data_IF_905631941778
#
_entry.id   IF_905631941778
#
_cell.length_a   1.000
_cell.length_b   1.000
_cell.length_c   1.000
_cell.angle_alpha   90.00
_cell.angle_beta   90.00
_cell.angle_gamma   90.00
#
_symmetry.space_group_name_H-M   'P 1'
#
loop_
_entity.id
_entity.type
_entity.pdbx_description
1 polymer ?
#
# COMPACT_ATOMS: atom_id res chain seq x y z
N UNK A 1 -11.03 14.41 -17.58
CA UNK A 1 -12.65 14.55 -16.84
C UNK A 1 -12.18 15.43 -15.80
N UNK A 2 -12.83 16.70 -15.72
CA UNK A 2 -12.74 17.85 -14.75
C UNK A 2 -13.68 17.83 -13.57
N UNK A 3 -14.48 16.38 -13.60
CA UNK A 3 -15.50 16.14 -12.22
C UNK A 3 -15.07 14.70 -11.33
N UNK A 4 -13.71 14.29 -11.79
CA UNK A 4 -13.39 13.44 -11.01
C UNK A 4 -12.58 14.08 -9.72
N UNK A 5 -12.82 13.70 -8.69
CA UNK A 5 -11.95 14.12 -7.23
C UNK A 5 -10.99 12.89 -6.87
N UNK A 6 -9.62 12.96 -7.57
CA UNK A 6 -8.75 12.37 -7.17
C UNK A 6 -8.07 13.11 -6.06
N UNK A 7 -7.86 11.64 -4.50
CA UNK A 7 -7.02 12.23 -3.51
C UNK A 7 -5.87 10.95 -3.93
N UNK A 8 -4.67 11.58 -2.95
CA UNK A 8 -2.99 11.00 -3.16
C UNK A 8 -2.64 11.22 -2.12
N UNK A 9 -1.70 10.02 -1.44
CA UNK A 9 -1.21 10.18 -0.37
C UNK A 9 0.20 11.63 -0.23
N UNK A 10 0.48 12.43 0.79
CA UNK A 10 1.44 13.13 0.84
C UNK A 10 2.81 12.14 -0.35
N UNK A 11 3.39 13.44 -1.26
CA UNK A 11 4.76 12.70 -1.63
C UNK A 11 5.75 12.17 -0.75
N UNK A 12 5.70 12.59 0.37
CA UNK A 12 6.69 12.64 1.23
C UNK A 12 6.64 11.09 2.42
N UNK A 13 5.52 10.45 1.99
CA UNK A 13 4.91 9.05 2.26
C UNK A 13 4.88 8.18 1.45
N UNK A 14 5.49 6.92 1.54
CA UNK A 14 5.60 5.82 0.44
C UNK A 14 4.28 5.60 -0.47
N UNK A 15 2.89 5.77 0.25
CA UNK A 15 2.44 5.17 -0.96
C UNK A 15 2.00 6.45 -1.74
N UNK A 16 2.44 7.75 -1.44
CA UNK A 16 2.22 9.06 -2.44
C UNK A 16 2.87 9.50 -3.06
N UNK A 17 4.59 8.87 -2.88
CA UNK A 17 5.97 8.43 -3.59
C UNK A 17 5.89 7.37 -5.14
N UNK A 18 4.58 6.82 -4.71
CA UNK A 18 4.96 5.36 -5.49
C UNK A 18 3.60 5.40 -6.46
N UNK A 19 2.08 6.21 -5.54
CA UNK A 19 1.34 6.72 -6.73
C UNK A 19 1.91 7.98 -7.94
N UNK A 20 2.67 8.85 -7.45
CA UNK A 20 3.73 9.86 -7.96
C UNK A 20 4.36 8.81 -9.32
N UNK A 21 5.20 8.72 -8.66
CA UNK A 21 5.99 7.38 -9.64
C UNK A 21 5.27 6.76 -10.72
N UNK A 22 4.08 5.82 -10.27
CA UNK A 22 3.46 5.14 -11.38
C UNK A 22 2.92 5.67 -12.26
N UNK A 23 2.30 6.84 -12.01
CA UNK A 23 1.40 8.18 -12.71
C UNK A 23 2.56 8.53 -13.57
N UNK A 24 3.79 8.72 -13.05
CA UNK A 24 4.38 9.14 -14.38
C UNK A 24 5.02 8.14 -15.23
N UNK A 25 5.04 7.08 -14.74
CA UNK A 25 5.53 5.70 -15.72
C UNK A 25 4.43 5.40 -16.51
N UNK A 26 2.79 5.60 -16.49
CA UNK A 26 1.69 5.96 -17.18
C UNK A 26 2.07 6.43 -18.15
N UNK A 27 2.30 7.67 -17.76
CA UNK A 27 2.48 9.17 -18.63
C UNK A 27 1.39 9.67 -18.27
N UNK A 28 0.33 9.75 -17.15
CA UNK A 28 -0.66 10.12 -17.00
C UNK A 28 -0.21 11.64 -15.80
N UNK A 29 -0.52 12.61 -16.77
CA UNK A 29 -0.69 14.00 -15.47
C UNK A 29 -1.48 14.15 -14.66
N UNK A 30 -1.56 14.71 -13.20
CA UNK A 30 -3.07 14.73 -12.04
C UNK A 30 -2.89 15.71 -11.49
N UNK A 31 -4.26 16.28 -11.10
CA UNK A 31 -4.15 17.25 -10.36
C UNK A 31 -4.90 17.11 -9.13
N UNK A 32 -4.38 16.08 -8.12
CA UNK A 32 -5.04 15.60 -7.19
C UNK A 32 -5.70 16.84 -5.91
N UNK A 33 -7.31 16.81 -6.04
CA UNK A 33 -7.81 17.31 -5.38
C UNK A 33 -7.91 18.15 -3.71
N UNK A 34 -6.76 16.56 -2.91
CA UNK A 34 -6.17 17.03 -1.77
C UNK A 34 -4.81 15.86 -2.13
N UNK A 35 -3.60 16.34 -0.84
CA UNK A 35 -2.82 15.28 -0.88
C UNK A 35 -3.01 14.47 1.15
N UNK A 36 -3.10 13.82 1.44
CA UNK A 36 -3.39 13.08 2.85
C UNK A 36 -2.53 12.75 3.62
N UNK A 37 -2.15 12.96 4.59
CA UNK A 37 -0.97 12.22 5.78
C UNK A 37 -0.60 10.97 5.40
N UNK A 38 -1.39 9.94 5.26
CA UNK A 38 -1.34 8.95 5.13
C UNK A 38 -2.08 8.27 4.33
N UNK A 39 -1.77 6.61 3.65
CA UNK A 39 -2.70 5.79 2.62
C UNK A 39 -3.89 5.53 3.13
N UNK A 40 -3.67 5.14 4.40
CA UNK A 40 -5.65 5.40 5.01
C UNK A 40 -6.32 6.25 5.06
N UNK A 41 -5.75 7.44 5.29
CA UNK A 41 -6.66 8.72 5.35
C UNK A 41 -7.00 8.68 3.57
N UNK A 42 -6.17 8.72 2.18
CA UNK A 42 -7.01 8.44 1.28
C UNK A 42 -8.18 7.38 0.85
N UNK A 43 -7.73 5.67 1.85
CA UNK A 43 -8.66 5.11 1.34
C UNK A 43 -9.95 5.56 1.94
N UNK A 44 -10.05 5.82 3.10
CA UNK A 44 -11.38 6.27 4.04
C UNK A 44 -12.20 7.60 3.14
N UNK A 45 -11.63 8.36 2.58
CA UNK A 45 -11.67 9.37 2.08
C UNK A 45 -12.85 8.39 0.65
N UNK A 46 -12.46 7.63 -0.17
CA UNK A 46 -12.77 6.62 -1.09
C UNK A 46 -14.13 5.76 -0.26
N UNK A 47 -14.20 5.58 0.42
CA UNK A 47 -14.56 4.80 1.25
C UNK A 47 -16.37 5.72 1.64
N UNK A 48 -15.53 7.13 2.13
CA UNK A 48 -16.78 7.79 2.83
C UNK A 48 -17.57 8.71 1.66
N UNK A 49 -16.75 8.24 0.48
CA UNK A 49 -17.92 8.91 -1.10
C UNK A 49 -17.29 10.42 -1.27
N UNK A 50 -16.10 10.72 0.02
CA UNK A 50 -15.59 12.07 -0.28
C UNK A 50 -14.70 12.43 -1.57
N UNK A 51 -14.06 11.06 -2.27
CA UNK A 51 -13.42 11.25 -3.42
C UNK A 51 -13.74 10.00 -4.13
N UNK A 52 -13.67 10.70 -5.87
CA UNK A 52 -14.21 9.43 -6.65
C UNK A 52 -13.50 8.18 -6.60
N UNK A 53 -12.12 8.36 -6.40
CA UNK A 53 -10.56 8.08 -6.71
C UNK A 53 -9.37 7.99 -5.71
N UNK A 54 -8.45 7.46 -5.40
CA UNK A 54 -7.25 7.42 -4.77
C UNK A 54 -6.38 6.24 -4.93
N UNK A 55 -4.90 6.59 -4.97
CA UNK A 55 -4.12 5.36 -5.21
C UNK A 55 -3.60 4.78 -3.61
N UNK A 56 -4.16 3.80 -3.52
CA UNK A 56 -3.37 2.92 -2.19
C UNK A 56 -2.46 1.38 -2.40
N UNK A 57 -2.26 1.13 -1.66
CA UNK A 57 -1.57 -0.82 -1.49
C UNK A 57 -2.88 -1.48 -1.70
N UNK A 58 -2.73 -2.53 -2.45
CA UNK A 58 -3.62 -3.51 -2.72
C UNK A 58 -3.91 -4.32 -1.47
N UNK A 59 -3.24 -4.30 -0.45
CA UNK A 59 -3.35 -5.02 1.06
C UNK A 59 -4.68 -4.01 1.53
N UNK A 60 -4.71 -2.63 1.04
CA UNK A 60 -5.47 -1.61 1.85
C UNK A 60 -6.80 -1.99 1.11
N UNK A 61 -7.09 -2.41 -0.14
CA UNK A 61 -8.41 -2.32 -0.82
C UNK A 61 -8.67 -3.89 -0.56
N UNK A 62 -7.79 -4.85 -0.01
CA UNK A 62 -8.17 -6.51 0.59
C UNK A 62 -9.09 -6.16 1.39
N UNK A 63 -8.07 -5.34 2.46
CA UNK A 63 -8.61 -4.64 3.77
C UNK A 63 -9.99 -4.11 3.86
N UNK A 64 -10.03 -3.08 3.16
CA UNK A 64 -11.80 -2.68 2.78
C UNK A 64 -12.84 -3.54 2.23
N UNK A 65 -12.72 -4.80 1.69
CA UNK A 65 -13.76 -5.78 0.95
C UNK A 65 -14.25 -4.74 0.32
N UNK A 66 -15.59 -5.11 0.53
CA UNK A 66 -16.89 -4.70 -0.47
C UNK A 66 -17.12 -3.28 -0.41
N UNK A 67 -15.78 -2.16 0.33
CA UNK A 67 -16.62 -0.73 0.78
C UNK A 67 -15.36 -0.08 -0.28
N UNK A 68 -14.92 -0.46 -1.51
CA UNK A 68 -14.64 -0.01 -2.21
C UNK A 68 -14.23 -0.87 -3.89
N UNK A 69 -13.85 -0.43 -4.76
CA UNK A 69 -13.20 -1.28 -5.86
C UNK A 69 -12.05 -0.54 -5.90
N UNK A 70 -11.25 -2.29 -6.62
CA UNK A 70 -10.03 -2.10 -7.09
C UNK A 70 -9.82 -2.17 -8.33
N UNK A 71 -9.15 -1.29 -8.95
CA UNK A 71 -8.48 -1.42 -10.20
C UNK A 71 -6.93 -1.61 -9.91
N UNK A 72 -6.52 -2.40 -10.67
CA UNK A 72 -4.80 -2.89 -10.86
C UNK A 72 -3.98 -1.85 -11.62
N UNK A 73 -2.97 -1.63 -11.31
CA UNK A 73 -2.09 -0.77 -11.95
C UNK A 73 -1.37 -1.57 -12.89
N UNK A 74 -1.03 -1.61 -14.02
CA UNK A 74 -0.33 -2.38 -14.77
C UNK A 74 0.95 -2.63 -14.84
N UNK A 75 1.68 -3.87 -14.58
CA UNK A 75 3.04 -3.97 -14.23
C UNK A 75 4.13 -3.27 -14.50
N UNK A 76 3.67 -2.83 -15.59
CA UNK A 76 4.91 -1.81 -16.83
C UNK A 76 5.13 -0.60 -15.98
N UNK A 77 3.88 -0.32 -15.20
CA UNK A 77 3.75 1.73 -14.79
C UNK A 77 3.82 0.81 -13.23
N UNK A 78 3.70 -0.08 -12.50
CA UNK A 78 3.21 -0.20 -11.48
C UNK A 78 4.78 -0.21 -10.27
N UNK A 79 4.43 0.09 -9.14
CA UNK A 79 6.12 0.39 -8.22
C UNK A 79 5.61 -0.70 -7.16
N UNK A 80 6.38 -1.66 -7.25
CA UNK A 80 6.58 -2.55 -6.19
C UNK A 80 7.24 -2.51 -4.45
N UNK A 81 6.38 -1.89 -3.74
CA UNK A 81 6.56 -1.80 -2.40
C UNK A 81 7.52 -2.89 -1.74
N UNK A 82 8.56 -2.65 -1.16
CA UNK A 82 9.15 -3.79 0.05
C UNK A 82 9.14 -3.52 1.17
N UNK A 83 8.52 -4.83 1.91
CA UNK A 83 8.44 -4.39 3.69
C UNK A 83 9.63 -5.59 3.98
N UNK A 84 10.89 -5.34 4.59
CA UNK A 84 12.30 -6.09 4.94
C UNK A 84 11.41 -6.62 6.30
N UNK A 85 11.64 -7.01 6.89
CA UNK A 85 12.14 -7.99 8.02
C UNK A 85 13.23 -8.51 8.88
N UNK A 86 13.61 -7.58 9.75
CA UNK A 86 14.93 -7.94 10.47
C UNK A 86 15.20 -8.08 11.94
N UNK A 87 15.50 -9.16 13.06
CA UNK A 87 15.94 -9.28 14.12
C UNK A 87 16.81 -7.90 14.34
N UNK A 88 16.73 -6.81 15.44
CA UNK A 88 17.73 -5.86 16.43
C UNK A 88 19.26 -6.63 16.88
N UNK A 89 19.66 -6.33 16.52
CA UNK A 89 21.20 -6.59 16.75
C UNK A 89 21.23 -6.63 18.73
N UNK A 90 20.44 -5.86 19.07
CA UNK A 90 20.43 -5.34 20.47
C UNK A 90 19.87 -5.62 21.17
N UNK A 91 18.36 -7.00 20.90
CA UNK A 91 17.82 -7.41 21.10
C UNK A 91 18.17 -8.35 22.56
N UNK A 92 17.42 -7.68 23.53
CA UNK A 92 17.22 -8.74 25.05
C UNK A 92 16.74 -10.38 24.76
N UNK A 93 16.03 -10.79 23.49
CA UNK A 93 16.18 -12.15 23.48
C UNK A 93 16.36 -12.44 21.92
N UNK A 94 17.53 -12.64 21.37
CA UNK A 94 17.77 -13.03 20.16
C UNK A 94 17.15 -14.10 19.66
N UNK A 95 16.82 -14.81 20.30
CA UNK A 95 16.57 -16.03 20.22
C UNK A 95 15.06 -16.07 19.24
N UNK A 96 14.36 -15.24 20.60
CA UNK A 96 12.62 -14.86 19.81
C UNK A 96 12.46 -13.75 19.01
N UNK A 97 13.38 -13.06 18.74
CA UNK A 97 14.09 -11.80 17.74
C UNK A 97 13.82 -13.14 16.34
N UNK A 98 14.96 -13.98 16.18
CA UNK A 98 15.18 -14.53 15.15
C UNK A 98 14.22 -16.02 14.89
N UNK A 99 13.31 -16.46 15.96
CA UNK A 99 12.07 -17.33 15.53
C UNK A 99 10.88 -16.74 15.17
N UNK A 100 10.84 -15.55 15.43
CA UNK A 100 9.89 -14.95 14.65
C UNK A 100 10.01 -14.39 13.49
N UNK A 101 11.39 -13.88 13.35
CA UNK A 101 11.52 -13.76 11.48
C UNK A 101 11.39 -14.86 10.93
N UNK A 102 12.16 -16.11 11.12
CA UNK A 102 11.79 -17.48 10.59
C UNK A 102 10.18 -17.63 10.65
N UNK A 103 9.10 -17.75 11.62
CA UNK A 103 7.92 -17.97 11.42
C UNK A 103 7.38 -17.10 10.47
N UNK A 104 7.77 -15.36 10.63
CA UNK A 104 6.90 -14.87 9.47
C UNK A 104 7.17 -15.11 8.15
N UNK A 105 8.93 -15.82 7.56
CA UNK A 105 8.98 -16.03 6.52
C UNK A 105 8.86 -17.35 6.45
N UNK A 106 8.23 -18.47 7.16
CA UNK A 106 7.68 -20.21 6.80
C UNK A 106 6.57 -19.98 6.46
N UNK A 107 5.93 -21.31 5.93
CA UNK A 107 4.77 -21.35 5.36
C UNK A 107 3.64 -20.74 5.76
N UNK A 108 3.52 -21.18 7.16
CA UNK A 108 2.08 -20.29 8.01
C UNK A 108 2.38 -19.35 7.79
N UNK A 109 3.30 -18.57 7.80
CA UNK A 109 3.45 -16.94 8.14
C UNK A 109 3.14 -16.43 6.75
N UNK A 110 3.56 -17.01 5.53
CA UNK A 110 3.26 -16.20 4.13
C UNK A 110 1.93 -16.75 4.16
N UNK A 111 1.17 -17.85 4.81
CA UNK A 111 0.14 -18.01 4.52
C UNK A 111 -0.84 -16.87 4.38
N UNK A 112 -0.81 -16.60 5.82
CA UNK A 112 -1.39 -15.92 6.91
C UNK A 112 -0.86 -13.87 5.85
N UNK A 113 0.00 -13.69 5.51
CA UNK A 113 0.38 -12.60 4.95
C UNK A 113 -0.63 -12.80 3.31
N UNK A 114 -0.24 -13.79 2.59
CA UNK A 114 -1.36 -13.89 0.89
C UNK A 114 -2.60 -13.47 1.41
N UNK A 115 -3.10 -14.08 2.55
CA UNK A 115 -4.57 -13.42 2.92
C UNK A 115 -4.79 -12.56 3.08
N UNK A 116 -4.16 -11.27 3.63
CA UNK A 116 -4.27 -10.04 3.70
C UNK A 116 -3.90 -9.21 2.17
N UNK A 117 -3.64 -9.94 1.48
CA UNK A 117 -3.30 -9.32 0.14
C UNK A 117 -1.20 -9.12 -0.17
N UNK A 118 -0.61 -9.44 0.49
CA UNK A 118 0.64 -9.39 0.48
C UNK A 118 1.51 -10.06 -0.55
N UNK A 119 2.31 -9.81 -1.04
CA UNK A 119 2.99 -10.88 -1.63
C UNK A 119 4.24 -11.72 -0.85
N UNK A 120 4.74 -12.72 -1.68
CA UNK A 120 5.92 -13.19 -0.93
C UNK A 120 7.13 -12.40 -1.24
N UNK A 121 7.80 -12.30 0.01
CA UNK A 121 9.27 -11.78 -0.40
C UNK A 121 10.56 -11.93 -1.09
#
# INVERSE_FOLDING_TARGET
RDDVILVLAAGEVPAGRYADEALARAGVDVSPSSREADVRAVLSKVELGEADAGIVYHTDVVAAGDAVDGVEIPAEDNVVARYPIAALAGSANPATAAAFVDFVLSAPGQRILRAHGFAAP
#
